data_IF_815691442654
#
_entry.id   IF_815691442654
#
_cell.length_a   1.000
_cell.length_b   1.000
_cell.length_c   1.000
_cell.angle_alpha   90.00
_cell.angle_beta   90.00
_cell.angle_gamma   90.00
#
_symmetry.space_group_name_H-M   'P 1'
#
loop_
_entity.id
_entity.type
_entity.pdbx_description
1 polymer ?
#
# COMPACT_ATOMS: atom_id res chain seq x y z
N UNK A 1 -1.34 16.32 -20.13
CA UNK A 1 -0.17 15.67 -19.76
C UNK A 1 -0.74 14.39 -20.68
N UNK A 2 0.31 13.19 -21.39
CA UNK A 2 -0.04 12.06 -21.95
C UNK A 2 -0.85 10.79 -20.81
N UNK A 3 -0.65 10.35 -21.65
CA UNK A 3 -1.28 8.76 -20.73
C UNK A 3 -0.05 8.26 -20.01
N UNK A 4 0.82 7.87 -20.63
CA UNK A 4 2.39 7.67 -20.47
C UNK A 4 3.10 8.00 -19.12
N UNK A 5 2.74 9.44 -19.14
CA UNK A 5 3.70 10.43 -18.16
C UNK A 5 2.40 10.13 -16.93
N UNK A 6 1.21 10.49 -16.98
CA UNK A 6 0.27 10.12 -16.11
C UNK A 6 0.40 8.67 -15.21
N UNK A 7 0.55 7.58 -16.04
CA UNK A 7 0.87 6.28 -15.40
C UNK A 7 2.10 5.90 -14.62
N UNK A 8 2.99 6.39 -15.13
CA UNK A 8 4.53 6.23 -15.32
C UNK A 8 4.54 7.13 -13.37
N UNK A 9 3.96 8.32 -13.15
CA UNK A 9 3.48 8.68 -11.78
C UNK A 9 3.07 8.49 -10.81
N UNK A 10 1.56 7.31 -10.95
CA UNK A 10 0.22 6.65 -10.89
C UNK A 10 1.30 5.83 -9.96
N UNK A 11 2.26 4.77 -11.30
CA UNK A 11 2.92 3.43 -11.02
C UNK A 11 3.56 3.99 -9.68
N UNK A 12 4.52 4.92 -9.71
CA UNK A 12 5.64 4.88 -9.17
C UNK A 12 5.08 5.47 -7.67
N UNK A 13 3.93 6.08 -7.37
CA UNK A 13 3.41 6.37 -5.80
C UNK A 13 2.98 5.44 -5.38
N UNK A 14 1.95 4.32 -6.40
CA UNK A 14 1.53 3.27 -5.44
C UNK A 14 2.71 2.09 -5.61
N UNK A 15 3.80 2.02 -5.72
CA UNK A 15 5.23 1.40 -5.52
C UNK A 15 5.20 1.66 -4.16
N UNK A 16 5.71 3.20 -3.95
CA UNK A 16 6.34 3.36 -2.39
C UNK A 16 4.67 3.49 -1.53
N UNK A 17 3.64 3.16 -1.60
CA UNK A 17 2.21 3.22 -1.12
C UNK A 17 2.44 2.15 -0.67
N UNK A 18 2.40 0.75 -1.44
CA UNK A 18 2.35 -0.82 -1.83
C UNK A 18 3.51 -1.24 -0.56
N UNK A 19 4.70 -0.36 -1.10
CA UNK A 19 5.72 -1.01 -0.30
C UNK A 19 5.93 -0.93 1.43
N UNK A 20 5.39 0.66 1.93
CA UNK A 20 5.24 1.21 3.06
C UNK A 20 4.70 0.32 3.74
N UNK A 21 3.44 -0.38 3.43
CA UNK A 21 1.97 -1.34 4.18
C UNK A 21 2.58 -2.45 4.43
N UNK A 22 3.58 -2.98 3.20
CA UNK A 22 4.13 -4.09 3.03
C UNK A 22 5.26 -4.20 4.78
N UNK A 23 6.02 -3.27 4.62
CA UNK A 23 7.07 -3.16 5.40
C UNK A 23 6.40 -2.59 6.98
N UNK A 24 5.98 -1.75 6.92
CA UNK A 24 5.54 -1.03 8.17
C UNK A 24 3.79 -1.18 8.36
N UNK A 25 3.10 -2.70 8.46
CA UNK A 25 1.70 -2.34 8.34
C UNK A 25 0.79 -2.13 9.79
N UNK A 26 1.75 -2.67 10.81
CA UNK A 26 1.01 -1.91 12.12
C UNK A 26 1.75 -0.64 12.46
N UNK A 27 2.07 0.03 12.08
CA UNK A 27 2.74 1.32 11.82
C UNK A 27 1.35 2.15 11.44
N UNK A 28 1.62 1.67 10.01
CA UNK A 28 0.14 2.02 8.88
C UNK A 28 -1.09 1.94 9.88
N UNK A 29 -1.73 1.02 10.42
CA UNK A 29 -2.56 1.19 10.83
C UNK A 29 -3.08 1.57 12.37
N UNK A 30 -1.89 1.88 12.86
CA UNK A 30 -1.86 2.62 14.04
C UNK A 30 -1.98 3.94 14.25
N UNK A 31 -1.22 4.75 12.60
CA UNK A 31 -1.33 6.02 12.30
C UNK A 31 -2.76 6.46 11.93
N UNK A 32 -3.74 5.77 11.15
CA UNK A 32 -4.91 5.88 11.14
C UNK A 32 -5.87 5.20 11.58
N UNK A 33 -6.26 4.26 12.46
CA UNK A 33 -6.82 3.74 13.68
C UNK A 33 -6.75 3.77 14.93
N UNK A 34 -5.69 4.49 15.47
CA UNK A 34 -5.33 4.97 16.99
C UNK A 34 -5.01 3.47 17.33
N UNK A 35 -4.90 3.20 18.63
CA UNK A 35 -4.46 2.04 19.08
C UNK A 35 -5.49 0.74 19.21
N UNK A 36 -5.53 -0.11 18.36
CA UNK A 36 -6.69 -1.37 18.22
C UNK A 36 -6.05 -1.94 19.82
N UNK A 37 -7.02 -3.27 19.46
CA UNK A 37 -7.11 -4.05 20.80
C UNK A 37 -6.19 -4.96 20.41
N UNK A 38 -5.50 -5.19 21.24
CA UNK A 38 -4.08 -6.31 21.01
C UNK A 38 -4.30 -7.70 20.15
N UNK A 39 -5.66 -7.81 20.28
CA UNK A 39 -6.18 -9.12 19.68
C UNK A 39 -6.32 -8.84 17.84
N UNK A 40 -6.92 -7.60 17.95
CA UNK A 40 -6.92 -6.66 16.24
C UNK A 40 -5.57 -6.55 15.49
N UNK A 41 -4.58 -6.07 16.53
CA UNK A 41 -3.03 -5.87 15.53
C UNK A 41 -2.90 -6.50 14.72
N UNK A 42 -3.03 -8.02 15.04
CA UNK A 42 -2.16 -8.67 13.74
C UNK A 42 -3.29 -8.95 12.72
N UNK A 43 -4.93 -9.46 12.90
CA UNK A 43 -5.26 -9.36 11.94
C UNK A 43 -4.96 -8.23 11.33
N UNK A 44 -5.32 -7.10 11.84
CA UNK A 44 -5.64 -6.12 10.42
C UNK A 44 -4.25 -5.66 10.04
N UNK A 45 -2.66 -6.16 10.76
CA UNK A 45 -1.41 -6.13 9.61
C UNK A 45 -1.83 -6.14 8.96
N UNK A 46 -2.06 -8.25 8.82
CA UNK A 46 -2.31 -8.96 7.79
C UNK A 46 -2.87 -8.65 6.47
N UNK A 47 -4.03 -7.63 6.57
CA UNK A 47 -4.97 -7.21 5.55
C UNK A 47 -4.33 -5.81 5.26
N UNK A 48 -3.53 -5.17 5.82
CA UNK A 48 -2.93 -4.14 5.57
C UNK A 48 -1.82 -4.72 4.56
N UNK A 49 -0.80 -5.43 4.90
CA UNK A 49 0.12 -6.19 3.93
C UNK A 49 -0.44 -6.61 2.80
N UNK A 50 -1.64 -7.77 2.60
CA UNK A 50 -2.55 -8.06 1.43
C UNK A 50 -3.00 -6.81 0.65
N UNK A 51 -3.52 -5.76 1.41
CA UNK A 51 -4.10 -4.82 0.44
C UNK A 51 -2.43 -3.89 -0.56
N UNK A 52 -1.75 -3.83 0.41
CA UNK A 52 0.28 -3.46 0.35
C UNK A 52 0.38 -4.01 -1.04
N UNK A 53 0.05 -5.43 -0.86
CA UNK A 53 0.29 -6.40 -2.27
C UNK A 53 -0.62 -5.90 -3.25
N UNK A 54 -2.00 -5.48 -3.50
CA UNK A 54 -2.63 -5.58 -4.48
C UNK A 54 -2.17 -4.22 -4.74
N UNK A 55 -1.95 -3.18 -4.40
CA UNK A 55 -1.45 -2.16 -4.58
C UNK A 55 0.18 -2.07 -5.02
N UNK A 56 1.24 -2.75 -4.86
CA UNK A 56 2.26 -3.28 -5.71
C UNK A 56 1.61 -3.81 -7.37
N UNK A 57 1.41 -4.51 -7.03
CA UNK A 57 0.27 -5.21 -8.41
C UNK A 57 0.19 -3.99 -9.42
N UNK A 58 -1.09 -3.07 -8.97
CA UNK A 58 -1.29 -2.32 -9.58
C UNK A 58 -0.59 -1.37 -10.10
N UNK A 59 0.70 -1.10 -9.69
CA UNK A 59 1.85 -0.35 -9.55
C UNK A 59 2.29 -0.61 -10.46
N UNK A 60 2.93 -1.93 -10.43
CA UNK A 60 3.43 -2.38 -11.03
C UNK A 60 2.75 -2.30 -12.81
N UNK A 61 1.32 -2.70 -12.71
CA UNK A 61 0.95 -2.51 -13.95
C UNK A 61 0.50 -1.65 -14.80
N UNK A 62 0.43 -0.17 -13.90
CA UNK A 62 0.42 1.01 -14.99
C UNK A 62 1.89 1.09 -14.99
N UNK A 63 3.35 1.17 -14.10
CA UNK A 63 4.12 1.31 -15.33
C UNK A 63 4.52 0.38 -16.60
N UNK A 64 3.78 -0.58 -16.51
CA UNK A 64 3.88 -1.16 -17.59
C UNK A 64 3.09 -1.19 -19.10
N UNK A 65 1.85 -0.11 -18.40
CA UNK A 65 1.12 0.36 -19.90
C UNK A 65 1.48 1.66 -20.53
#
# INVERSE_FOLDING_TARGET
>A
MDTTTALTIIGGILLVLGIAKVIFPKQFNQNIMGDLHAEAVNPAAAIRVALGGAILVSGIVALSC
#
